data_IF_336806835195
#
_entry.id   IF_336806835195
#
_cell.length_a   1.000
_cell.length_b   1.000
_cell.length_c   1.000
_cell.angle_alpha   90.00
_cell.angle_beta   90.00
_cell.angle_gamma   90.00
#
_symmetry.space_group_name_H-M   'P 1'
#
loop_
_entity.id
_entity.type
_entity.pdbx_description
1 polymer ?
#
# COMPACT_ATOMS: atom_id res chain seq x y z
N UNK A 1 -13.48 -4.99 19.52
CA UNK A 1 -14.66 -5.61 18.53
C UNK A 1 -13.69 -6.06 17.32
N UNK A 2 -13.87 -7.70 17.64
CA UNK A 2 -12.97 -8.74 16.27
C UNK A 2 -14.08 -8.83 15.33
N UNK A 3 -13.72 -8.27 14.45
CA UNK A 3 -14.06 -8.73 13.32
C UNK A 3 -13.86 -9.80 12.17
N UNK A 4 -14.65 -11.07 12.48
CA UNK A 4 -14.02 -12.21 12.26
C UNK A 4 -14.22 -12.60 10.50
N UNK A 5 -13.13 -12.01 10.32
CA UNK A 5 -13.04 -12.32 8.77
C UNK A 5 -11.68 -11.35 8.12
N UNK A 6 -11.93 -10.01 8.95
CA UNK A 6 -10.37 -9.26 8.61
C UNK A 6 -8.97 -9.38 9.72
N UNK A 7 -8.05 -8.68 9.03
CA UNK A 7 -6.67 -8.58 9.86
C UNK A 7 -6.63 -7.21 10.58
N UNK A 8 -6.27 -7.32 11.93
CA UNK A 8 -6.26 -5.84 12.37
C UNK A 8 -5.19 -5.03 11.90
N UNK A 9 -5.77 -4.64 10.36
CA UNK A 9 -5.12 -3.87 9.95
C UNK A 9 -5.58 -2.88 9.18
N UNK A 10 -6.96 -2.61 8.94
CA UNK A 10 -8.42 -1.85 8.68
C UNK A 10 -7.81 -0.13 8.67
N UNK A 11 -8.02 0.39 8.52
CA UNK A 11 -8.02 1.70 7.96
C UNK A 11 -9.20 2.75 7.83
N UNK A 12 -9.73 3.31 8.20
CA UNK A 12 -10.83 4.22 8.01
C UNK A 12 -10.38 5.55 7.55
N UNK A 13 -10.66 6.24 6.77
CA UNK A 13 -10.43 7.52 6.00
C UNK A 13 -11.64 8.44 6.11
N UNK A 14 -11.67 9.45 6.69
CA UNK A 14 -12.91 10.50 6.99
C UNK A 14 -12.59 11.66 6.07
N UNK A 15 -13.10 11.77 5.05
CA UNK A 15 -12.64 13.45 4.43
C UNK A 15 -13.91 14.36 4.31
N UNK A 16 -13.69 15.45 4.60
CA UNK A 16 -14.77 16.31 4.45
C UNK A 16 -14.87 17.63 3.67
N UNK A 17 -14.15 16.91 2.76
CA UNK A 17 -13.67 17.70 1.34
C UNK A 17 -13.54 19.06 1.41
N UNK A 18 -13.14 19.37 2.61
CA UNK A 18 -12.32 21.00 2.92
C UNK A 18 -10.83 20.83 3.00
N UNK A 19 -10.37 19.90 2.87
CA UNK A 19 -8.69 19.73 3.09
C UNK A 19 -8.46 19.07 4.47
N UNK A 20 -9.46 18.78 4.87
CA UNK A 20 -9.43 17.87 5.98
C UNK A 20 -9.55 16.54 6.28
N UNK A 21 -8.65 15.70 6.54
CA UNK A 21 -8.85 14.12 6.35
C UNK A 21 -8.27 13.13 7.73
N UNK A 22 -8.65 12.48 8.42
CA UNK A 22 -8.66 11.98 9.65
C UNK A 22 -8.46 10.65 8.70
N UNK A 23 -7.60 9.37 9.81
CA UNK A 23 -7.13 8.50 9.74
C UNK A 23 -7.98 7.83 10.77
N UNK A 24 -8.84 6.94 11.16
CA UNK A 24 -8.74 5.79 11.97
C UNK A 24 -8.47 4.48 11.90
N UNK A 25 -7.91 3.75 12.75
CA UNK A 25 -7.35 2.28 12.82
C UNK A 25 -7.97 1.93 13.92
N UNK A 26 -7.23 0.36 14.35
CA UNK A 26 -7.77 -0.19 15.69
C UNK A 26 -7.42 0.65 16.89
N UNK A 27 -6.52 1.66 17.03
CA UNK A 27 -5.86 2.15 18.19
C UNK A 27 -7.28 3.72 18.29
N UNK A 28 -8.12 3.44 17.26
CA UNK A 28 -8.88 4.52 17.64
C UNK A 28 -10.64 4.19 17.66
N UNK A 29 -10.75 2.99 17.97
CA UNK A 29 -12.03 1.89 18.48
C UNK A 29 -12.20 2.85 20.06
N UNK A 30 -13.46 3.45 19.94
CA UNK A 30 -13.91 3.72 21.17
C UNK A 30 -13.41 4.85 21.89
N UNK A 31 -13.21 6.26 20.91
CA UNK A 31 -12.56 7.45 21.18
C UNK A 31 -13.55 8.20 20.49
N UNK A 32 -13.60 9.77 21.22
CA UNK A 32 -14.38 10.73 20.33
C UNK A 32 -13.27 11.01 19.55
N UNK A 33 -13.38 11.26 18.16
CA UNK A 33 -12.57 12.24 17.21
C UNK A 33 -13.78 13.68 17.32
N UNK A 34 -13.14 14.75 17.08
CA UNK A 34 -13.75 16.05 16.34
C UNK A 34 -13.22 16.59 14.78
N UNK A 35 -13.81 16.75 13.75
CA UNK A 35 -13.38 17.04 12.58
C UNK A 35 -13.97 18.55 12.75
N UNK A 36 -13.54 19.34 11.58
CA UNK A 36 -13.30 20.59 11.40
C UNK A 36 -14.89 20.53 10.60
N UNK A 37 -16.03 20.90 10.88
CA UNK A 37 -17.39 21.33 9.89
C UNK A 37 -16.68 21.87 8.79
N UNK A 38 -16.78 21.18 7.56
CA UNK A 38 -16.66 21.94 6.28
C UNK A 38 -17.63 23.05 5.82
N UNK A 39 -17.27 24.27 5.03
CA UNK A 39 -17.86 25.12 4.63
C UNK A 39 -19.12 24.87 3.44
N UNK A 40 -20.46 25.30 3.44
CA UNK A 40 -21.08 24.53 2.73
C UNK A 40 -21.65 23.21 2.36
N UNK A 41 -20.87 21.98 3.04
CA UNK A 41 -20.55 20.85 2.44
C UNK A 41 -22.02 19.97 3.05
N UNK A 42 -22.74 19.38 2.34
CA UNK A 42 -23.66 18.36 3.32
C UNK A 42 -23.29 16.34 3.35
N UNK A 43 -22.30 16.41 3.27
CA UNK A 43 -21.52 15.00 2.93
C UNK A 43 -19.97 14.47 3.15
N UNK A 44 -20.08 13.92 3.96
CA UNK A 44 -18.33 13.70 4.45
C UNK A 44 -17.87 12.17 3.31
N UNK A 45 -16.70 12.48 2.52
CA UNK A 45 -16.45 11.00 1.88
C UNK A 45 -15.49 10.10 3.10
N UNK A 46 -15.96 8.53 3.32
CA UNK A 46 -15.49 7.46 4.12
C UNK A 46 -14.71 6.56 2.62
N UNK A 47 -13.13 6.57 3.16
CA UNK A 47 -12.80 5.39 2.61
C UNK A 47 -12.25 4.02 3.76
N UNK A 48 -12.60 2.87 3.58
CA UNK A 48 -11.78 1.99 4.17
C UNK A 48 -11.81 0.68 3.49
N UNK A 49 -10.53 0.86 4.15
CA UNK A 49 -9.42 -0.34 3.51
C UNK A 49 -9.01 -1.14 4.66
N UNK A 50 -9.07 -2.29 4.49
CA UNK A 50 -8.77 -3.75 5.23
C UNK A 50 -8.43 -5.17 4.28
N UNK A 51 -7.95 -6.32 4.90
CA UNK A 51 -7.61 -7.08 4.27
C UNK A 51 -8.24 -8.22 5.01
N UNK A 52 -8.73 -8.80 4.04
CA UNK A 52 -9.39 -10.46 4.59
C UNK A 52 -8.40 -11.17 5.58
N UNK A 53 -8.90 -12.15 6.41
CA UNK A 53 -7.69 -13.03 6.85
C UNK A 53 -7.31 -13.69 5.65
N UNK A 54 -7.58 -14.29 5.37
CA UNK A 54 -7.14 -14.79 3.75
C UNK A 54 -6.54 -14.07 2.92
N UNK A 55 -6.44 -12.55 3.07
CA UNK A 55 -4.97 -11.87 2.15
C UNK A 55 -5.94 -11.15 1.24
N UNK A 56 -6.81 -11.17 1.21
CA UNK A 56 -7.68 -10.30 0.26
C UNK A 56 -7.94 -9.07 0.67
N UNK A 57 -7.57 -7.97 -0.13
CA UNK A 57 -7.55 -6.37 0.10
C UNK A 57 -9.22 -5.95 -0.35
N UNK A 58 -9.34 -5.14 0.63
CA UNK A 58 -10.74 -4.53 0.36
C UNK A 58 -10.85 -3.06 0.11
N UNK A 59 -11.19 -2.28 -0.47
CA UNK A 59 -11.41 -1.19 -0.46
C UNK A 59 -13.01 -0.57 -0.67
N UNK A 60 -13.91 -0.25 0.42
CA UNK A 60 -15.22 0.06 0.19
C UNK A 60 -14.67 1.98 0.17
N UNK A 61 -15.18 2.75 -0.55
CA UNK A 61 -15.84 4.37 -0.54
C UNK A 61 -16.83 4.68 -0.53
N UNK A 62 -17.64 5.61 0.40
CA UNK A 62 -18.99 5.60 0.44
C UNK A 62 -18.89 7.55 0.59
N UNK A 63 -19.80 8.04 -0.17
CA UNK A 63 -20.43 9.23 0.55
C UNK A 63 -21.67 9.80 1.36
N UNK A 64 -20.79 10.00 2.88
CA UNK A 64 -22.15 9.68 3.89
C UNK A 64 -22.62 11.29 3.38
N UNK A 65 -24.13 11.44 3.00
CA UNK A 65 -24.89 12.66 2.98
C UNK A 65 -26.00 12.52 4.23
N UNK A 66 -26.18 13.79 4.57
CA UNK A 66 -27.27 14.48 5.90
C UNK A 66 -27.78 14.46 4.99
N UNK A 67 -29.09 13.60 5.93
CA UNK A 67 -30.93 13.72 5.21
C UNK A 67 -31.10 14.60 5.18
N UNK A 68 -32.12 14.97 4.22
CA UNK A 68 -32.48 15.87 3.57
C UNK A 68 -33.77 16.72 4.60
N UNK A 69 -34.28 15.48 5.63
CA UNK A 69 -35.31 15.90 6.55
C UNK A 69 -34.57 16.08 7.95
N UNK A 70 -33.29 16.28 8.37
CA UNK A 70 -32.16 16.72 8.93
C UNK A 70 -33.41 18.20 9.79
N UNK A 71 -33.46 17.95 11.13
CA UNK A 71 -33.43 19.11 11.73
C UNK A 71 -32.68 21.02 11.67
N UNK A 72 -33.70 21.35 10.99
CA UNK A 72 -32.93 22.80 11.01
C UNK A 72 -32.99 22.90 9.01
N UNK A 73 -33.49 23.94 9.05
CA UNK A 73 -33.96 24.13 7.49
C UNK A 73 -32.17 24.43 6.57
N UNK A 74 -30.64 24.03 7.24
CA UNK A 74 -29.40 24.24 6.04
C UNK A 74 -29.39 22.16 6.11
N UNK A 75 -29.21 22.13 4.93
CA UNK A 75 -28.87 20.56 4.26
C UNK A 75 -27.19 21.02 4.45
N UNK A 76 -26.51 21.30 4.96
CA UNK A 76 -25.59 21.25 5.15
C UNK A 76 -24.83 21.00 6.78
N UNK A 77 -23.77 20.37 6.47
CA UNK A 77 -22.81 19.53 8.12
C UNK A 77 -23.21 21.20 9.54
N UNK A 78 -23.11 20.89 10.09
CA UNK A 78 -23.48 21.98 11.50
C UNK A 78 -22.45 21.65 12.45
N UNK A 79 -21.64 22.24 13.20
CA UNK A 79 -21.46 21.91 14.48
C UNK A 79 -21.79 21.38 15.54
N UNK A 80 -21.85 20.41 16.05
CA UNK A 80 -22.61 19.04 16.83
C UNK A 80 -23.40 18.36 16.30
N UNK A 81 -23.12 18.19 14.92
CA UNK A 81 -23.60 16.74 14.14
C UNK A 81 -22.47 15.68 14.39
N UNK A 82 -22.83 14.38 14.90
CA UNK A 82 -21.51 13.24 14.83
C UNK A 82 -22.40 11.92 14.36
N UNK A 83 -21.95 11.53 13.57
CA UNK A 83 -21.49 10.24 12.96
C UNK A 83 -20.94 9.24 13.55
N UNK A 84 -21.51 8.32 13.53
CA UNK A 84 -20.98 6.79 14.09
C UNK A 84 -20.61 5.84 13.46
N UNK A 85 -19.22 5.39 12.70
CA UNK A 85 -19.08 4.21 11.72
C UNK A 85 -18.92 3.04 12.08
N UNK A 86 -20.19 2.04 11.75
CA UNK A 86 -19.90 1.06 12.16
C UNK A 86 -19.66 0.03 11.16
N UNK A 87 -18.76 -0.64 10.92
CA UNK A 87 -18.38 -1.97 10.04
C UNK A 87 -19.04 -2.98 10.14
N UNK A 88 -19.52 -3.55 8.95
CA UNK A 88 -20.33 -4.74 9.42
C UNK A 88 -19.99 -5.83 8.53
N UNK A 89 -20.14 -7.06 8.52
CA UNK A 89 -20.27 -8.43 7.23
C UNK A 89 -21.23 -8.06 6.61
N UNK A 90 -22.38 -7.66 6.69
CA UNK A 90 -23.13 -7.26 5.86
C UNK A 90 -23.27 -7.92 4.68
N UNK A 91 -23.90 -8.61 3.82
CA UNK A 91 -23.59 -9.73 2.45
C UNK A 91 -22.30 -10.43 2.53
N UNK A 92 -22.08 -10.38 3.52
CA UNK A 92 -21.13 -11.42 3.58
C UNK A 92 -21.55 -13.36 3.32
N UNK A 93 -21.28 -13.82 2.42
CA UNK A 93 -21.50 -15.15 2.22
C UNK A 93 -20.16 -16.06 2.82
N UNK A 94 -20.38 -17.86 2.98
CA UNK A 94 -19.47 -18.87 2.89
C UNK A 94 -18.18 -18.63 2.25
N UNK A 95 -18.60 -17.78 0.82
CA UNK A 95 -18.44 -17.82 -0.32
C UNK A 95 -17.45 -16.73 -1.05
N UNK A 96 -18.01 -15.62 0.08
CA UNK A 96 -17.40 -14.26 -0.57
C UNK A 96 -17.49 -13.34 0.61
N UNK A 97 -16.75 -12.24 1.33
CA UNK A 97 -16.11 -11.49 2.49
C UNK A 97 -17.18 -10.10 1.83
N UNK A 98 -17.67 -9.11 2.36
CA UNK A 98 -17.83 -8.02 2.01
C UNK A 98 -18.32 -6.94 3.54
N UNK A 99 -17.71 -5.92 3.13
CA UNK A 99 -17.55 -5.07 4.32
C UNK A 99 -19.11 -4.29 4.19
N UNK A 100 -19.67 -4.21 4.84
CA UNK A 100 -21.04 -2.90 5.07
C UNK A 100 -20.43 -1.67 5.77
N UNK A 101 -20.98 -0.52 5.39
CA UNK A 101 -20.97 0.70 6.50
C UNK A 101 -22.63 0.65 7.03
N UNK A 102 -22.60 1.17 8.48
CA UNK A 102 -23.97 1.34 8.75
C UNK A 102 -23.69 2.53 9.38
N UNK A 103 -23.89 3.60 9.09
CA UNK A 103 -23.83 5.02 9.86
C UNK A 103 -24.91 5.73 10.60
N UNK A 104 -24.93 5.74 11.91
CA UNK A 104 -25.97 6.78 12.71
C UNK A 104 -25.37 8.01 12.84
N UNK A 105 -26.63 8.83 12.80
CA UNK A 105 -26.35 10.65 12.49
C UNK A 105 -26.70 10.82 14.19
N UNK A 106 -26.21 11.97 15.08
CA UNK A 106 -27.03 12.09 16.24
C UNK A 106 -26.91 13.53 16.56
N UNK A 107 -28.40 14.33 16.15
CA UNK A 107 -28.27 15.67 16.11
C UNK A 107 -28.53 16.13 17.85
N UNK A 108 -27.86 17.07 17.68
CA UNK A 108 -28.15 17.88 19.10
C UNK A 108 -29.47 18.92 19.35
N UNK A 109 -30.49 18.99 20.05
CA UNK A 109 -30.16 18.76 21.41
C UNK A 109 -31.08 17.84 22.18
N UNK A 110 -31.92 16.61 21.40
CA UNK A 110 -32.44 16.36 21.87
C UNK A 110 -31.95 14.01 22.20
N UNK A 111 -30.39 14.37 21.66
CA UNK A 111 -30.05 12.68 21.66
C UNK A 111 -30.50 11.96 20.94
N UNK A 112 -31.54 12.04 20.14
CA UNK A 112 -31.77 11.03 19.29
C UNK A 112 -31.18 10.92 17.88
N UNK A 113 -31.32 9.36 17.91
CA UNK A 113 -30.20 8.78 16.99
C UNK A 113 -30.86 8.43 15.59
N UNK A 114 -30.85 9.44 14.43
CA UNK A 114 -30.99 8.98 13.44
C UNK A 114 -30.29 8.20 12.57
N UNK A 115 -30.90 6.34 12.15
CA UNK A 115 -30.21 5.87 11.19
C UNK A 115 -30.46 6.45 9.83
N UNK A 116 -29.13 6.83 9.21
CA UNK A 116 -28.90 7.03 7.94
C UNK A 116 -29.53 5.84 6.98
N UNK A 117 -30.65 6.43 5.81
CA UNK A 117 -31.31 5.27 5.29
C UNK A 117 -29.89 4.46 4.56
N UNK A 118 -30.14 2.91 3.80
CA UNK A 118 -28.68 2.63 2.94
C UNK A 118 -29.23 3.55 2.08
N UNK A 119 -29.97 3.78 1.36
CA UNK A 119 -30.14 5.00 0.04
C UNK A 119 -29.67 5.93 -0.02
N UNK A 120 -29.24 7.06 1.39
CA UNK A 120 -28.35 8.05 1.36
C UNK A 120 -27.19 7.71 1.08
N UNK A 121 -26.33 6.80 1.27
CA UNK A 121 -25.17 6.14 1.42
C UNK A 121 -24.97 5.41 -0.02
N UNK A 122 -24.07 6.46 -1.04
CA UNK A 122 -23.70 6.46 -2.03
C UNK A 122 -22.43 5.34 -2.49
N UNK A 123 -22.79 3.90 -3.10
CA UNK A 123 -21.58 3.12 -3.02
C UNK A 123 -21.51 3.53 -4.33
N UNK A 124 -19.83 4.41 -4.85
CA UNK A 124 -19.43 3.99 -5.94
C UNK A 124 -18.93 2.65 -6.32
N UNK A 125 -18.95 1.78 -5.91
CA UNK A 125 -18.56 0.75 -6.20
C UNK A 125 -19.57 -0.21 -7.31
N UNK A 126 -19.14 -1.29 -7.81
CA UNK A 126 -19.66 -1.96 -8.53
C UNK A 126 -21.05 -2.82 -8.35
N UNK A 127 -22.07 -2.45 -8.37
CA UNK A 127 -23.43 -3.16 -8.11
C UNK A 127 -23.89 -4.51 -7.91
N UNK A 128 -22.41 -5.60 -8.54
CA UNK A 128 -22.63 -6.90 -8.32
C UNK A 128 -21.12 -7.07 -7.74
N UNK A 129 -20.75 -7.65 -6.88
CA UNK A 129 -18.90 -7.87 -6.54
C UNK A 129 -18.85 -8.75 -7.70
N UNK A 130 -17.97 -8.00 -8.71
CA UNK A 130 -18.14 -8.79 -10.00
C UNK A 130 -16.32 -9.66 -9.82
N UNK A 131 -17.13 -11.32 -10.11
CA UNK A 131 -15.55 -11.89 -10.43
C UNK A 131 -14.98 -11.35 -11.41
N UNK A 132 -13.50 -11.32 -10.84
CA UNK A 132 -12.31 -10.58 -11.75
C UNK A 132 -12.60 -9.25 -12.34
N UNK A 133 -11.99 -8.37 -11.45
CA UNK A 133 -11.98 -7.09 -11.83
C UNK A 133 -11.11 -6.64 -13.22
N UNK A 134 -11.50 -5.92 -14.03
CA UNK A 134 -10.51 -5.05 -14.61
C UNK A 134 -9.57 -4.46 -13.40
N UNK A 135 -8.02 -4.31 -13.57
CA UNK A 135 -7.16 -3.28 -12.60
C UNK A 135 -7.73 -2.19 -12.61
N UNK A 136 -7.34 -1.29 -11.45
CA UNK A 136 -7.28 -0.38 -11.01
C UNK A 136 -6.94 0.62 -12.17
N UNK A 137 -7.64 2.07 -12.59
CA UNK A 137 -7.17 3.00 -13.30
C UNK A 137 -5.63 3.46 -12.64
N UNK A 138 -4.54 3.22 -13.04
CA UNK A 138 -2.97 3.45 -12.79
C UNK A 138 -2.66 3.30 -11.27
N UNK A 139 -2.92 1.48 -10.95
CA UNK A 139 -1.66 1.34 -9.80
C UNK A 139 -0.46 0.76 -10.20
N UNK A 140 0.17 0.69 -9.18
CA UNK A 140 1.69 0.54 -9.35
C UNK A 140 1.48 -1.19 -9.73
N UNK A 141 2.92 -1.59 -10.73
CA UNK A 141 2.55 -2.99 -11.15
C UNK A 141 4.13 -3.19 -11.03
N UNK A 142 4.87 -4.29 -10.92
CA UNK A 142 5.96 -5.15 -11.15
C UNK A 142 5.58 -6.32 -12.43
N UNK A 143 6.73 -6.37 -13.11
CA UNK A 143 7.15 -7.78 -13.91
C UNK A 143 8.65 -7.87 -13.21
N UNK A 144 8.09 -9.07 -13.07
CA UNK A 144 9.27 -10.22 -12.10
C UNK A 144 9.39 -10.21 -10.52
N UNK A 145 9.15 -9.58 -10.14
CA UNK A 145 8.28 -9.91 -8.36
C UNK A 145 7.05 -10.44 -8.40
N UNK A 146 6.94 -11.53 -7.14
CA UNK A 146 8.05 -11.84 -6.19
C UNK A 146 8.61 -13.08 -6.89
N UNK A 147 10.16 -12.58 -7.00
CA UNK A 147 11.40 -14.00 -7.67
C UNK A 147 11.97 -14.58 -6.60
N UNK A 148 12.10 -15.82 -6.50
CA UNK A 148 12.86 -16.63 -5.92
C UNK A 148 14.26 -17.26 -6.85
N UNK A 149 15.57 -17.33 -6.38
CA UNK A 149 16.25 -17.77 -7.29
C UNK A 149 16.94 -19.02 -6.56
N UNK A 150 17.38 -19.94 -6.90
CA UNK A 150 18.42 -20.53 -6.16
C UNK A 150 20.02 -21.36 -7.22
N UNK A 151 20.76 -20.69 -6.44
CA UNK A 151 22.39 -21.07 -6.81
C UNK A 151 22.72 -21.80 -6.20
N UNK A 152 24.14 -21.90 -6.75
CA UNK A 152 25.32 -22.99 -5.55
C UNK A 152 25.99 -21.71 -5.15
N UNK A 153 27.05 -22.06 -4.34
CA UNK A 153 28.62 -21.16 -3.60
C UNK A 153 29.46 -21.55 -5.14
N UNK A 154 29.91 -20.62 -5.24
CA UNK A 154 31.01 -20.52 -6.52
C UNK A 154 30.44 -20.46 -8.32
N UNK A 155 28.60 -20.38 -8.37
CA UNK A 155 28.39 -19.99 -9.41
C UNK A 155 28.39 -18.60 -9.85
N UNK A 156 29.04 -18.53 -10.79
CA UNK A 156 28.77 -17.23 -11.65
C UNK A 156 27.72 -16.54 -12.59
N UNK A 157 26.88 -17.34 -12.66
CA UNK A 157 25.41 -17.08 -13.23
C UNK A 157 24.13 -17.38 -12.32
N UNK A 158 23.19 -16.83 -12.63
CA UNK A 158 21.79 -17.21 -11.50
C UNK A 158 20.70 -17.78 -12.76
N UNK A 159 20.22 -18.94 -13.00
CA UNK A 159 19.83 -19.59 -14.08
C UNK A 159 18.51 -18.75 -13.64
N UNK A 160 17.87 -18.24 -14.88
CA UNK A 160 16.39 -17.55 -14.65
C UNK A 160 16.15 -16.75 -14.40
N UNK A 161 17.31 -15.73 -14.08
CA UNK A 161 17.02 -14.57 -13.16
C UNK A 161 17.15 -12.89 -14.22
N UNK A 162 15.83 -12.02 -13.91
CA UNK A 162 15.35 -11.64 -14.64
C UNK A 162 15.22 -10.40 -13.82
N UNK A 163 15.30 -9.06 -14.43
CA UNK A 163 15.30 -7.79 -14.24
C UNK A 163 13.93 -7.68 -13.62
N UNK A 164 13.45 -6.46 -13.01
CA UNK A 164 12.15 -5.85 -12.09
C UNK A 164 11.84 -4.50 -12.73
N UNK A 165 10.66 -4.99 -13.92
CA UNK A 165 10.13 -3.84 -14.68
C UNK A 165 8.95 -3.34 -13.28
N UNK A 166 9.06 -1.89 -13.53
CA UNK A 166 8.17 -0.98 -12.48
C UNK A 166 7.83 -0.57 -13.57
N UNK A 167 6.09 -0.28 -13.30
CA UNK A 167 5.47 1.19 -14.03
C UNK A 167 4.80 2.00 -12.27
N UNK A 168 4.64 3.07 -12.88
CA UNK A 168 4.00 3.77 -11.38
C UNK A 168 3.47 4.88 -12.10
N UNK A 169 2.20 4.95 -12.41
CA UNK A 169 1.54 5.97 -13.90
C UNK A 169 2.19 7.63 -12.86
N UNK A 170 1.85 7.69 -11.66
CA UNK A 170 2.43 8.97 -11.31
C UNK A 170 3.79 9.41 -10.90
N UNK A 171 4.87 8.40 -11.63
CA UNK A 171 6.05 8.88 -11.18
C UNK A 171 6.50 8.35 -10.07
N UNK A 172 7.45 7.61 -9.77
CA UNK A 172 8.31 7.09 -8.71
C UNK A 172 8.84 7.64 -7.55
N UNK A 173 8.59 8.01 -6.52
CA UNK A 173 8.56 9.05 -5.35
C UNK A 173 9.61 8.64 -4.76
N UNK A 174 9.58 7.49 -4.88
CA UNK A 174 10.37 6.58 -3.40
C UNK A 174 10.42 4.88 -4.45
N UNK A 175 11.95 4.57 -3.82
CA UNK A 175 12.30 3.14 -4.57
C UNK A 175 12.92 2.63 -3.17
N UNK A 176 12.23 2.25 -2.23
CA UNK A 176 13.38 1.83 -1.46
C UNK A 176 13.75 0.35 -1.57
N UNK A 177 14.85 -0.04 -1.01
CA UNK A 177 15.61 -1.36 -1.48
C UNK A 177 16.01 -1.88 0.18
N UNK A 178 15.79 -2.56 0.97
CA UNK A 178 15.64 -3.44 1.79
C UNK A 178 16.12 -4.52 1.99
N UNK A 179 17.84 -4.90 2.06
CA UNK A 179 18.39 -6.07 1.92
C UNK A 179 18.82 -6.82 3.20
N UNK A 180 18.58 -7.98 3.38
CA UNK A 180 18.23 -8.62 4.43
C UNK A 180 18.89 -10.24 4.43
N UNK A 181 19.38 -11.15 5.71
CA UNK A 181 19.68 -12.21 5.58
C UNK A 181 21.51 -12.76 5.17
N UNK A 182 21.78 -13.50 4.26
CA UNK A 182 23.31 -14.08 4.74
C UNK A 182 24.15 -13.25 4.44
N UNK A 183 23.79 -12.07 3.02
CA UNK A 183 24.74 -11.17 2.28
C UNK A 183 25.35 -9.99 2.74
N UNK A 184 25.03 -9.71 4.30
CA UNK A 184 25.79 -8.65 4.97
C UNK A 184 27.23 -8.60 4.51
N UNK A 185 27.89 -9.76 4.40
CA UNK A 185 29.44 -9.44 4.26
C UNK A 185 29.86 -9.33 2.82
N UNK A 186 28.96 -9.56 2.14
CA UNK A 186 28.38 -8.88 0.04
C UNK A 186 28.21 -7.59 0.46
N UNK A 187 27.57 -7.14 1.71
CA UNK A 187 26.81 -5.10 1.75
C UNK A 187 28.36 -4.61 1.86
N UNK A 188 28.98 -4.88 2.41
CA UNK A 188 30.36 -4.69 3.37
C UNK A 188 31.36 -4.45 2.41
N UNK A 189 31.18 -5.58 1.40
CA UNK A 189 32.55 -5.45 -0.28
C UNK A 189 32.22 -4.48 -0.81
N UNK A 190 31.25 -4.39 -1.33
CA UNK A 190 31.00 -3.69 -2.01
C UNK A 190 30.03 -1.88 -1.29
N UNK A 191 30.30 -1.66 -0.62
CA UNK A 191 29.69 -0.83 -0.04
C UNK A 191 28.27 -0.07 0.29
N UNK A 192 27.16 -1.19 -0.22
CA UNK A 192 26.07 -0.75 -0.37
C UNK A 192 25.59 -0.97 1.51
N UNK A 193 24.46 -0.16 1.98
CA UNK A 193 23.85 -0.22 2.84
C UNK A 193 23.24 -1.12 3.07
N UNK A 194 22.12 -1.64 3.91
CA UNK A 194 21.04 -2.54 4.04
C UNK A 194 20.04 -1.74 3.72
N UNK A 195 20.29 -0.55 3.80
CA UNK A 195 18.62 0.12 3.18
C UNK A 195 18.95 1.18 2.59
N UNK A 196 18.17 1.64 1.57
CA UNK A 196 18.76 2.87 0.26
C UNK A 196 17.26 3.17 -0.50
N UNK A 197 17.23 4.31 -0.30
CA UNK A 197 16.49 4.62 -1.63
C UNK A 197 17.20 5.27 -2.86
N UNK A 198 16.57 4.35 -3.91
CA UNK A 198 17.14 5.04 -5.18
C UNK A 198 16.72 6.24 -5.93
N UNK A 199 16.19 6.53 -5.28
CA UNK A 199 15.22 8.03 -5.82
C UNK A 199 16.23 8.80 -5.08
N UNK A 200 16.57 9.08 -4.48
CA UNK A 200 17.31 9.77 -3.27
C UNK A 200 18.78 8.98 -2.69
N UNK A 201 19.90 8.95 -3.35
CA UNK A 201 20.85 8.57 -2.97
C UNK A 201 22.07 9.92 -2.85
N UNK A 202 23.12 9.51 -1.76
CA UNK A 202 24.35 10.65 -1.86
C UNK A 202 25.30 10.14 -3.38
N UNK A 203 26.20 11.35 -3.42
CA UNK A 203 26.90 10.69 -4.92
C UNK A 203 27.68 9.71 -4.57
N UNK A 204 28.09 9.14 -2.94
CA UNK A 204 29.08 7.84 -3.26
C UNK A 204 28.04 6.44 -3.36
N UNK A 205 26.90 6.67 -2.96
CA UNK A 205 26.00 5.43 -2.92
C UNK A 205 25.45 5.12 -4.71
N UNK A 206 25.44 6.62 -5.34
CA UNK A 206 25.04 6.44 -6.17
C UNK A 206 26.00 6.19 -7.37
N UNK A 207 27.05 6.10 -7.25
CA UNK A 207 28.42 5.95 -7.72
C UNK A 207 28.32 4.46 -7.71
N UNK A 208 28.55 3.71 -6.91
CA UNK A 208 28.09 2.41 -6.31
C UNK A 208 27.27 1.60 -7.11
N UNK A 209 25.52 2.18 -6.73
CA UNK A 209 24.33 1.35 -7.36
C UNK A 209 24.99 1.40 -9.15
N UNK A 210 25.24 2.83 -9.82
CA UNK A 210 25.89 2.80 -11.19
C UNK A 210 27.07 2.00 -11.65
N UNK A 211 28.08 1.60 -11.12
CA UNK A 211 29.36 1.05 -10.79
C UNK A 211 28.72 -0.48 -10.99
N UNK A 212 27.50 -1.04 -10.22
CA UNK A 212 26.92 -2.14 -10.23
C UNK A 212 25.63 -2.45 -11.54
N UNK A 213 25.88 -1.32 -12.21
CA UNK A 213 25.06 -1.24 -13.05
C UNK A 213 23.50 -1.55 -12.79
N UNK A 214 23.28 -1.11 -11.60
CA UNK A 214 21.60 -1.57 -11.35
C UNK A 214 20.58 -0.67 -11.77
N UNK A 215 21.22 0.39 -12.03
CA UNK A 215 21.10 1.67 -12.72
C UNK A 215 21.61 2.58 -13.44
N UNK A 216 21.60 3.46 -14.64
CA UNK A 216 22.38 4.35 -15.18
C UNK A 216 22.36 5.64 -14.29
N UNK A 217 23.16 6.74 -14.65
CA UNK A 217 22.84 7.68 -14.61
C UNK A 217 21.50 8.36 -15.05
N UNK A 218 21.09 8.37 -16.52
CA UNK A 218 19.73 8.90 -16.98
C UNK A 218 18.48 8.47 -16.25
N UNK A 219 18.84 6.88 -16.21
CA UNK A 219 17.45 6.69 -14.94
C UNK A 219 17.37 6.84 -14.06
N UNK A 220 18.63 7.71 -12.90
CA UNK A 220 18.60 8.18 -12.04
C UNK A 220 18.18 9.64 -11.87
N UNK A 221 18.43 9.94 -13.09
CA UNK A 221 18.00 11.42 -12.94
C UNK A 221 16.54 11.65 -13.27
N UNK A 222 15.53 10.81 -14.09
CA UNK A 222 14.34 10.43 -14.07
C UNK A 222 14.04 9.97 -13.07
N UNK A 223 14.40 9.19 -11.55
CA UNK A 223 13.53 8.76 -11.05
C UNK A 223 13.96 9.71 -9.56
N UNK A 224 15.48 10.41 -9.41
CA UNK A 224 15.48 11.52 -8.57
C UNK A 224 14.23 12.48 -8.92
N UNK A 225 14.07 12.91 -10.43
CA UNK A 225 13.23 14.05 -10.56
C UNK A 225 11.48 13.94 -9.78
N UNK A 226 11.72 12.24 -9.85
CA UNK A 226 10.17 11.86 -9.10
C UNK A 226 9.48 11.92 -10.89
N UNK A 227 9.57 11.68 -12.09
CA UNK A 227 9.30 11.57 -13.24
C UNK A 227 9.14 10.65 -13.44
N UNK A 228 9.88 9.59 -13.61
CA UNK A 228 10.13 8.01 -14.01
C UNK A 228 8.50 7.18 -14.12
N UNK A 229 8.16 6.97 -14.65
CA UNK A 229 6.95 5.82 -14.72
C UNK A 229 7.06 4.64 -15.30
N UNK A 230 8.31 4.39 -15.86
CA UNK A 230 8.82 2.97 -16.37
C UNK A 230 10.21 2.56 -16.11
N UNK A 231 10.39 2.23 -15.03
CA UNK A 231 11.89 1.65 -14.52
C UNK A 231 12.27 0.23 -14.75
N UNK A 232 12.98 -0.15 -15.42
CA UNK A 232 13.80 -1.63 -15.06
C UNK A 232 14.78 -1.40 -14.03
N UNK A 233 14.79 -1.84 -13.05
CA UNK A 233 15.60 -2.53 -11.81
C UNK A 233 16.30 -3.64 -12.22
N UNK A 234 17.93 -3.25 -12.65
CA UNK A 234 18.64 -4.63 -13.38
C UNK A 234 19.34 -4.87 -12.14
N UNK A 235 19.14 -6.32 -12.18
CA UNK A 235 19.88 -7.44 -10.79
C UNK A 235 20.73 -7.75 -11.31
N UNK A 236 21.10 -8.22 -12.54
CA UNK A 236 22.43 -8.94 -12.55
C UNK A 236 23.35 -8.36 -12.08
N UNK A 237 24.15 -7.36 -12.04
CA UNK A 237 25.63 -6.57 -11.20
C UNK A 237 25.63 -6.89 -9.75
N UNK A 238 24.42 -6.96 -8.98
CA UNK A 238 24.46 -7.61 -7.54
C UNK A 238 24.10 -9.08 -7.06
N UNK A 239 23.35 -9.27 -7.70
CA UNK A 239 22.58 -10.57 -7.07
C UNK A 239 23.51 -12.01 -7.78
N UNK A 240 24.40 -11.85 -9.04
CA UNK A 240 25.21 -12.85 -9.36
C UNK A 240 26.71 -12.81 -8.66
N UNK A 241 27.25 -11.59 -8.10
CA UNK A 241 27.76 -12.26 -6.77
C UNK A 241 27.64 -12.54 -5.47
N UNK A 242 26.40 -12.99 -4.98
CA UNK A 242 25.91 -13.89 -3.96
C UNK A 242 26.54 -14.63 -3.72
N UNK A 243 26.08 -16.01 -4.82
CA UNK A 243 27.21 -17.16 -4.52
C UNK A 243 28.29 -17.22 -4.41
N UNK A 244 29.20 -16.03 -5.02
CA UNK A 244 30.45 -15.94 -4.84
C UNK A 244 31.03 -15.31 -3.29
N UNK A 245 30.39 -15.37 -2.81
CA UNK A 245 30.71 -14.47 -1.41
C UNK A 245 30.08 -15.27 -0.19
N UNK A 246 28.68 -15.47 -0.44
CA UNK A 246 27.93 -16.07 0.44
C UNK A 246 27.74 -17.74 0.18
N UNK A 247 28.35 -18.55 1.76
CA UNK A 247 28.37 -19.98 1.53
C UNK A 247 27.50 -21.01 1.35
N UNK A 248 26.14 -20.98 1.74
CA UNK A 248 24.79 -21.11 2.17
C UNK A 248 23.97 -20.10 3.13
N UNK A 249 22.73 -20.09 2.87
CA UNK A 249 21.70 -19.76 3.23
C UNK A 249 20.81 -18.94 1.94
N UNK A 250 20.01 -17.55 2.98
CA UNK A 250 18.72 -17.33 2.27
C UNK A 250 19.29 -15.31 2.35
N UNK A 251 19.08 -14.64 1.07
CA UNK A 251 19.34 -13.52 1.42
C UNK A 251 18.00 -12.60 0.87
N UNK A 252 17.29 -11.84 1.17
CA UNK A 252 16.12 -11.18 0.63
C UNK A 252 16.33 -9.70 0.60
N UNK A 253 15.81 -9.16 -0.81
CA UNK A 253 15.77 -8.24 -1.22
C UNK A 253 14.50 -7.90 -1.04
N UNK A 254 13.80 -6.71 -0.27
CA UNK A 254 12.49 -6.13 -0.34
C UNK A 254 12.05 -4.58 -1.06
N UNK A 255 11.90 -4.78 -2.34
CA UNK A 255 11.53 -3.63 -3.11
C UNK A 255 10.64 -2.85 -2.89
N UNK A 256 9.81 -1.89 -2.11
CA UNK A 256 9.02 -1.31 -1.48
C UNK A 256 9.07 0.71 -2.59
N UNK A 257 8.01 0.46 -3.47
CA UNK A 257 8.06 1.20 -4.25
C UNK A 257 6.38 2.38 -3.97
N UNK A 258 6.75 3.80 -4.01
CA UNK A 258 5.84 4.61 -3.95
C UNK A 258 5.49 6.02 -4.86
N UNK A 259 4.61 6.22 -5.61
CA UNK A 259 4.07 6.96 -6.49
C UNK A 259 3.77 8.02 -5.97
N UNK A 260 3.52 8.67 -4.85
CA UNK A 260 3.23 9.16 -3.98
C UNK A 260 1.72 9.31 -3.65
N UNK A 261 0.65 8.56 -4.06
CA UNK A 261 -1.05 8.00 -4.21
C UNK A 261 -0.96 6.71 -3.45
N UNK A 262 -0.01 5.45 -4.46
CA UNK A 262 0.14 4.31 -4.43
C UNK A 262 1.42 4.03 -3.82
N UNK A 263 1.19 3.02 -2.69
CA UNK A 263 2.92 2.28 -2.52
C UNK A 263 2.61 0.27 -2.82
N UNK A 264 3.28 -0.11 -3.60
CA UNK A 264 3.60 -1.49 -3.50
C UNK A 264 4.89 -2.11 -3.01
N UNK A 265 4.96 -3.60 -2.54
CA UNK A 265 6.38 -4.07 -2.40
C UNK A 265 6.27 -5.49 -2.99
N UNK A 266 7.52 -6.33 -3.23
CA UNK A 266 8.03 -7.16 -3.76
C UNK A 266 9.04 -7.54 -3.51
N UNK A 267 9.65 -9.17 -3.17
CA UNK A 267 10.94 -9.74 -2.60
C UNK A 267 11.36 -10.51 -3.58
N UNK A 268 12.40 -10.21 -3.79
CA UNK A 268 13.43 -11.21 -4.29
C UNK A 268 14.27 -11.90 -3.44
N UNK A 269 14.02 -13.49 -3.45
CA UNK A 269 15.07 -14.31 -2.40
C UNK A 269 15.73 -14.81 -3.29
N UNK A 270 17.17 -15.21 -2.68
CA UNK A 270 17.81 -15.82 -3.54
C UNK A 270 18.51 -16.75 -2.28
N UNK A 271 18.82 -18.13 -2.67
CA UNK A 271 18.57 -19.20 -1.97
C UNK A 271 19.97 -19.71 -2.63
N UNK A 272 21.78 -19.57 -1.58
CA UNK A 272 22.29 -20.28 -1.48
C UNK A 272 22.74 -21.63 -1.32
N UNK A 273 22.74 -22.49 -2.24
CA UNK A 273 22.68 -24.62 -1.30
C UNK A 273 24.81 -24.24 -0.89
N UNK A 274 25.02 -25.31 -0.67
CA UNK A 274 26.38 -25.46 -0.79
C UNK A 274 27.04 -26.10 -1.28
N UNK A 275 28.49 -25.74 -1.90
CA UNK A 275 28.52 -26.61 -3.14
C UNK A 275 29.42 -28.06 -2.25
N UNK A 276 28.54 -29.26 -3.19
CA UNK A 276 28.68 -30.87 -2.63
C UNK A 276 30.53 -30.62 -2.23
N UNK A 277 30.64 -31.17 -1.24
CA UNK A 277 31.73 -31.61 -0.85
C UNK A 277 33.08 -30.49 0.08
N UNK A 278 32.44 -29.65 0.58
CA UNK A 278 32.40 -28.82 1.95
C UNK A 278 31.70 -29.14 2.97
#
# INVERSE_FOLDING_TARGET
MRILGFKDDYSVIVDNGDGATQIFDKNSLGKKYYFQVPEHQNSLNASIKATSVEGNFIELKATIQKPSDAEGSESYLAGGDSFNIQLTEEGSTDSYISIGITVDLTFTEVGETIEIPVGNIIYEGPDTPGEGGEEPEASITFEGLPATYTCTYGDFEIAGLQNVRILAPNGIKNLNVTISGEIAALLGMVQLPETFDICNMDDDLKSTIVGLGLVTDEEYTQLHAGTCTDFTFKLEGLLVLIPQVVSSGTSTFNLSVSDGVSTKDGDITVIVNPKDGE
#
